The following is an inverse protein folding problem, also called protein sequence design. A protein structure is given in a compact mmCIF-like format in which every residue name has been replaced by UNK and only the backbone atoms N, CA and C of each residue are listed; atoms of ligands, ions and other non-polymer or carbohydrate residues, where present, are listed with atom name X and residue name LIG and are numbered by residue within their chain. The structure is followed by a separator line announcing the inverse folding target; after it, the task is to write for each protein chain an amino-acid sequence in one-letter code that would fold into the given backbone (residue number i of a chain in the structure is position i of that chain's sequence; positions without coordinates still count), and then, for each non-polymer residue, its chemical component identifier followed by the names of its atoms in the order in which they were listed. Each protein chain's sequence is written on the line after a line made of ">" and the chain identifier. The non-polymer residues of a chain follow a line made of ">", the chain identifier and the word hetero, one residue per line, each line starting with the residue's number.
data_IF_487443814916
#
_entry.id   IF_487443814916
#
_cell.length_a   1.000
_cell.length_b   1.000
_cell.length_c   1.000
_cell.angle_alpha   90.00
_cell.angle_beta   90.00
_cell.angle_gamma   90.00
#
_symmetry.space_group_name_H-M   'P 1'
#
loop_
_entity.id
_entity.type
_entity.pdbx_description
1 polymer ?
#
# COMPACT_ATOMS: atom_id res chain seq x y z
N UNK A 1 -1.32 13.05 -2.73
CA UNK A 1 -0.68 12.89 -3.47
C UNK A 1 -1.70 11.69 -4.28
N UNK A 2 -1.49 11.24 -5.75
CA UNK A 2 -1.86 10.19 -6.50
C UNK A 2 -1.30 9.12 -7.05
N UNK A 3 -0.77 8.05 -6.16
CA UNK A 3 -0.01 6.73 -6.14
C UNK A 3 -0.56 5.72 -6.94
N UNK A 4 -0.05 5.47 -8.47
CA UNK A 4 -0.55 4.47 -9.06
C UNK A 4 0.78 3.29 -8.93
N UNK A 5 -0.20 2.51 -7.96
CA UNK A 5 0.58 0.75 -8.09
C UNK A 5 0.17 -0.02 -9.06
N UNK A 6 1.33 -0.45 -10.16
CA UNK A 6 0.85 -1.82 -10.09
C UNK A 6 1.66 -2.51 -10.79
N UNK A 7 0.77 -3.82 -10.19
CA UNK A 7 1.18 -5.43 -9.98
C UNK A 7 1.09 -5.67 -10.93
N UNK A 8 2.18 -6.46 -11.52
CA UNK A 8 2.36 -6.65 -12.41
C UNK A 8 2.90 -8.21 -13.08
N UNK A 9 2.24 -9.31 -13.14
CA UNK A 9 2.75 -11.42 -12.61
C UNK A 9 2.99 -11.11 -14.02
N UNK A 10 4.53 -11.96 -14.21
CA UNK A 10 4.51 -12.74 -15.33
C UNK A 10 4.02 -11.66 -16.87
N UNK A 11 4.38 -10.83 -16.65
CA UNK A 11 4.65 -10.00 -18.33
C UNK A 11 2.86 -9.43 -18.66
N UNK A 12 1.88 -9.94 -17.93
CA UNK A 12 0.68 -9.85 -18.69
C UNK A 12 0.20 -8.66 -17.41
N UNK A 13 -0.65 -7.67 -17.74
CA UNK A 13 -1.64 -6.73 -16.42
C UNK A 13 -2.94 -7.37 -16.28
N UNK A 14 -2.40 -8.14 -14.65
CA UNK A 14 -3.67 -9.18 -14.28
C UNK A 14 -4.72 -8.38 -13.70
N UNK A 15 -4.59 -6.95 -12.88
CA UNK A 15 -5.40 -6.09 -12.71
C UNK A 15 -5.03 -4.74 -12.38
N UNK A 16 -5.89 -3.77 -12.16
CA UNK A 16 -5.58 -2.29 -12.05
C UNK A 16 -6.14 -2.24 -10.91
N UNK A 17 -5.18 -2.11 -9.72
CA UNK A 17 -5.25 -1.65 -8.51
C UNK A 17 -5.36 -0.15 -8.02
N UNK A 18 -6.59 0.51 -7.84
CA UNK A 18 -6.15 2.05 -7.69
C UNK A 18 -6.28 2.12 -6.47
N UNK A 19 -4.73 2.42 -5.94
CA UNK A 19 -3.90 2.76 -4.24
C UNK A 19 -4.22 4.46 -4.48
N UNK A 20 -4.65 5.09 -3.67
CA UNK A 20 -4.80 6.60 -3.24
C UNK A 20 -4.25 7.11 -2.08
N UNK A 21 -3.23 8.04 -1.75
CA UNK A 21 -2.99 8.57 -0.44
C UNK A 21 -3.11 9.95 -0.21
N UNK A 22 -4.15 10.24 0.51
CA UNK A 22 -4.62 11.50 0.36
C UNK A 22 -4.96 11.81 2.16
N UNK A 23 -5.06 13.34 2.05
CA UNK A 23 -5.38 13.66 3.21
C UNK A 23 -6.98 13.90 3.27
N UNK A 24 -7.78 13.04 4.58
CA UNK A 24 -9.12 13.61 4.45
C UNK A 24 -9.97 14.64 4.67
N UNK A 25 -11.06 15.20 4.66
CA UNK A 25 -11.68 16.38 5.43
C UNK A 25 -11.28 16.41 6.64
N UNK A 26 -10.61 15.57 7.18
CA UNK A 26 -9.98 16.45 8.84
C UNK A 26 -8.86 16.31 9.04
N UNK A 27 -8.43 16.29 7.59
CA UNK A 27 -6.47 16.62 7.63
C UNK A 27 -5.66 15.28 8.26
N UNK A 28 -7.05 14.06 7.84
CA UNK A 28 -5.78 12.98 8.72
C UNK A 28 -5.39 11.76 6.98
N UNK A 29 -3.90 11.45 7.30
CA UNK A 29 -3.77 10.89 6.18
C UNK A 29 -4.77 9.46 6.06
N UNK A 30 -4.98 9.32 4.67
CA UNK A 30 -5.73 8.01 4.75
C UNK A 30 -5.15 7.21 3.34
N UNK A 31 -4.63 5.57 3.25
CA UNK A 31 -4.29 5.46 2.39
C UNK A 31 -6.01 4.62 1.73
N UNK A 32 -6.19 4.58 0.67
CA UNK A 32 -7.82 4.22 -0.03
C UNK A 32 -7.09 2.86 -1.28
N UNK A 33 -7.61 1.83 -0.69
CA UNK A 33 -7.52 0.68 -1.83
C UNK A 33 -8.46 0.40 -2.55
N UNK A 34 -8.81 0.49 -4.37
CA UNK A 34 -9.63 0.06 -5.09
C UNK A 34 -9.42 -1.12 -6.08
N UNK A 35 -9.67 -2.82 -5.42
CA UNK A 35 -9.54 -3.28 -6.74
C UNK A 35 -10.67 -3.63 -7.32
N UNK A 36 -9.65 -3.74 -8.88
CA UNK A 36 -10.77 -3.73 -9.83
C UNK A 36 -12.27 -4.48 -9.24
N UNK A 37 -13.54 -3.72 -9.65
CA UNK A 37 -15.01 -4.95 -9.64
C UNK A 37 -15.00 -4.93 -7.39
N UNK A 38 -14.33 -4.39 -7.03
CA UNK A 38 -15.00 -4.50 -5.42
C UNK A 38 -15.23 -2.90 -4.51
N UNK A 39 -15.28 -3.10 -3.44
CA UNK A 39 -15.46 -1.96 -2.33
C UNK A 39 -14.22 -1.27 -2.24
N UNK A 40 -14.40 -0.32 -2.02
CA UNK A 40 -13.21 0.76 -1.68
C UNK A 40 -12.92 0.37 -0.35
N UNK A 41 -11.51 -0.07 0.05
CA UNK A 41 -11.27 0.45 1.61
C UNK A 41 -10.49 1.49 1.57
N UNK A 42 -10.75 1.79 3.00
CA UNK A 42 -10.06 3.07 3.64
C UNK A 42 -9.04 2.58 4.44
N UNK A 43 -8.08 2.89 4.76
CA UNK A 43 -7.13 2.75 5.90
C UNK A 43 -6.62 3.84 6.59
N UNK A 44 -6.89 4.12 7.48
CA UNK A 44 -6.53 5.45 8.62
C UNK A 44 -4.88 5.62 8.93
N UNK A 45 -4.40 6.62 8.33
CA UNK A 45 -2.75 7.02 9.12
C UNK A 45 -3.08 7.27 11.03
N UNK A 46 -2.23 5.58 11.48
CA UNK A 46 -2.36 6.08 12.72
C UNK A 46 -0.83 6.32 13.70
N UNK A 47 -0.46 6.52 12.29
CA UNK A 47 1.41 7.15 12.71
C UNK A 47 1.96 7.24 11.68
N UNK A 48 2.86 8.54 11.59
CA UNK A 48 3.14 9.19 10.77
C UNK A 48 4.84 9.42 11.16
N UNK A 49 5.68 9.24 10.82
CA UNK A 49 7.46 10.25 10.85
C UNK A 49 7.75 10.38 9.19
N UNK A 50 9.36 10.48 9.99
CA UNK A 50 10.04 11.36 8.48
C UNK A 50 10.24 10.16 8.11
N UNK A 51 10.31 8.59 8.67
CA UNK A 51 10.74 7.48 7.66
C UNK A 51 9.89 6.55 8.25
N UNK A 52 8.73 6.28 8.19
CA UNK A 52 7.76 5.11 8.14
C UNK A 52 6.22 5.90 8.14
N UNK A 53 5.15 4.88 7.81
CA UNK A 53 4.13 5.30 7.91
C UNK A 53 3.19 4.20 8.54
N UNK A 54 2.16 4.26 9.33
CA UNK A 54 0.79 2.90 9.60
C UNK A 54 -0.24 3.31 9.22
N UNK A 55 -0.79 3.06 8.68
CA UNK A 55 -2.36 2.38 8.06
C UNK A 55 -3.17 1.66 8.82
N UNK A 56 -4.25 2.06 9.50
CA UNK A 56 -5.08 0.93 9.88
C UNK A 56 -6.63 1.05 9.44
N UNK A 57 -7.21 -0.64 9.35
CA UNK A 57 -8.74 -0.58 9.77
C UNK A 57 -8.88 -1.92 10.13
N UNK A 58 -8.97 -1.97 11.21
CA UNK A 58 -8.96 -2.98 12.45
C UNK A 58 -10.70 -3.70 11.97
N UNK A 59 -11.44 -2.61 11.52
CA UNK A 59 -12.59 -3.63 10.76
C UNK A 59 -12.33 -4.44 9.33
N UNK A 60 -11.55 -4.16 8.95
CA UNK A 60 -10.76 -5.27 7.71
C UNK A 60 -10.76 -6.72 8.05
N UNK A 61 -11.62 -7.86 7.21
CA UNK A 61 -11.05 -8.74 7.21
C UNK A 61 -9.61 -9.00 7.22
N UNK A 62 -9.01 -8.69 6.43
CA UNK A 62 -7.44 -9.38 5.93
C UNK A 62 -7.00 -8.40 4.72
N UNK A 63 -6.23 -6.97 4.85
CA UNK A 63 -5.56 -6.78 6.00
C UNK A 63 -6.35 -5.71 6.41
N UNK A 64 -5.77 -6.05 7.83
CA UNK A 64 -6.09 -4.75 8.86
C UNK A 64 -4.89 -3.76 8.99
N UNK A 65 -3.69 -3.80 8.65
CA UNK A 65 -2.97 -2.97 9.01
C UNK A 65 -1.22 -2.67 7.96
N UNK A 66 -1.14 -1.65 7.50
CA UNK A 66 -0.01 -1.37 6.24
C UNK A 66 0.93 -0.94 6.85
N UNK A 67 1.97 -1.03 7.10
CA UNK A 67 2.79 -0.15 7.05
C UNK A 67 4.31 0.00 6.06
N UNK A 68 5.04 1.33 5.81
CA UNK A 68 5.95 1.53 4.96
C UNK A 68 7.27 2.13 5.98
N UNK A 69 8.49 1.71 5.60
CA UNK A 69 9.50 2.33 6.41
C UNK A 69 10.11 2.46 5.23
N UNK A 70 11.17 3.51 5.19
CA UNK A 70 12.53 4.01 4.59
C UNK A 70 13.37 3.03 5.48
N UNK A 71 14.12 2.46 4.05
CA UNK A 71 15.48 2.13 4.67
C UNK A 71 16.56 2.64 4.28
N UNK A 72 17.56 2.40 4.54
CA UNK A 72 19.23 2.85 4.13
C UNK A 72 19.15 2.06 2.18
N UNK A 73 19.65 3.41 1.41
CA UNK A 73 20.27 2.99 0.15
C UNK A 73 18.83 3.13 -0.67
N UNK A 74 17.78 3.86 -0.50
CA UNK A 74 16.16 4.00 -1.39
C UNK A 74 15.79 2.65 -1.35
N UNK A 75 15.87 2.00 -0.24
CA UNK A 75 14.78 1.11 -0.10
C UNK A 75 14.02 1.43 0.72
N UNK A 76 12.88 0.63 0.29
CA UNK A 76 11.53 0.54 1.21
C UNK A 76 11.21 -0.31 1.31
N UNK A 77 10.27 -0.54 3.10
CA UNK A 77 9.86 -2.22 3.38
C UNK A 77 8.59 -1.97 3.53
N UNK A 78 7.79 -2.41 2.65
CA UNK A 78 6.09 -2.19 2.57
C UNK A 78 5.76 -3.31 3.78
N UNK A 79 4.71 -3.66 4.67
CA UNK A 79 4.59 -4.44 5.29
C UNK A 79 2.80 -4.48 5.46
N UNK A 80 2.13 -5.54 5.38
CA UNK A 80 0.99 -5.79 5.22
C UNK A 80 0.63 -6.82 6.08
N UNK A 81 -0.37 -6.36 7.37
CA UNK A 81 -0.77 -7.78 8.02
C UNK A 81 -2.17 -7.43 8.86
N UNK A 82 -2.42 -8.68 9.23
CA UNK A 82 -4.10 -8.60 9.83
C UNK A 82 -4.06 -9.89 10.46
N UNK A 83 -5.07 -10.29 10.84
CA UNK A 83 -5.49 -11.68 11.58
C UNK A 83 -6.28 -12.24 9.70
N UNK A 84 -6.00 -13.50 10.04
CA UNK A 84 -6.77 -14.27 8.87
C UNK A 84 -7.04 -16.16 9.18
N UNK A 85 -7.96 -16.23 9.83
CA UNK A 85 -8.37 -17.40 10.03
C UNK A 85 -7.54 -17.58 11.79
N UNK A 86 -8.21 -16.82 12.26
CA UNK A 86 -7.72 -16.54 13.76
C UNK A 86 -6.27 -16.26 13.91
N UNK A 87 -5.66 -16.72 12.87
CA UNK A 87 -3.64 -16.47 13.04
C UNK A 87 -3.51 -14.84 12.51
N UNK A 88 -2.61 -14.29 13.15
CA UNK A 88 -2.05 -13.19 12.66
C UNK A 88 -1.49 -13.63 11.31
N UNK A 89 -1.44 -12.96 10.19
CA UNK A 89 -0.43 -13.14 9.06
C UNK A 89 0.28 -11.63 9.14
N UNK A 90 1.35 -11.84 8.25
CA UNK A 90 2.41 -10.64 7.94
C UNK A 90 2.74 -11.24 6.57
N UNK A 91 2.92 -9.90 5.73
CA UNK A 91 3.43 -10.19 4.28
C UNK A 91 5.15 -9.12 4.24
N UNK A 92 5.77 -9.29 4.08
CA UNK A 92 6.61 -8.28 3.72
C UNK A 92 7.46 -8.02 2.19
N UNK A 93 6.98 -6.51 1.85
CA UNK A 93 7.08 -6.37 0.14
C UNK A 93 8.60 -5.53 0.40
N UNK A 94 9.84 -6.02 0.05
CA UNK A 94 10.48 -5.74 0.06
C UNK A 94 10.89 -4.41 -0.94
N UNK A 95 10.49 -3.36 -1.04
CA UNK A 95 10.76 -2.48 -2.70
C UNK A 95 12.17 -1.71 -2.67
N UNK A 96 12.54 -1.69 -3.72
CA UNK A 96 13.40 -0.91 -4.18
C UNK A 96 13.22 0.68 -5.05
N UNK A 97 13.60 1.83 -4.68
CA UNK A 97 13.19 3.09 -5.97
C UNK A 97 13.89 2.61 -7.00
N UNK A 98 12.78 2.86 -8.07
CA UNK A 98 12.95 2.62 -9.70
C UNK A 98 12.75 4.12 -9.66
N UNK A 99 14.13 4.39 -11.44
CA UNK A 99 13.60 5.81 -12.16
C UNK A 99 12.33 5.61 -12.60
N UNK A 100 11.26 6.48 -12.57
CA UNK A 100 10.00 6.82 -13.21
C UNK A 100 10.58 6.55 -15.41
N UNK A 101 11.75 6.45 -15.75
CA UNK A 101 11.92 6.46 -16.82
C UNK A 101 12.13 4.34 -17.47
N UNK A 102 10.98 4.29 -17.80
CA UNK A 102 11.15 2.84 -18.49
C UNK A 102 9.61 2.32 -18.80
N UNK A 103 8.96 2.75 -19.40
CA UNK A 103 7.57 2.31 -19.90
C UNK A 103 7.51 2.71 -21.33
N UNK A 104 8.62 3.42 -22.07
CA UNK A 104 8.26 3.90 -23.65
C UNK A 104 9.32 3.28 -24.17
N UNK A 105 9.19 1.82 -25.00
CA UNK A 105 9.88 1.52 -25.74
C UNK A 105 9.86 -0.23 -25.88
N UNK A 106 9.66 -0.62 -27.06
CA UNK A 106 9.19 -2.05 -26.87
C UNK A 106 8.51 -2.55 -27.92
#
# INVERSE_FOLDING_TARGET
>A
MLGVARTVKKGKTVAHEFLQIRLNAEGQIVYIALPSGQKETTFTGTSVSETAVTFENPQHDFPQRISYRALPGDRLLARIEGQRGGALRGIDFPMKRVACEALAGG
#
